data_IF_623941665904
#
_entry.id   IF_623941665904
#
_cell.length_a   1.000
_cell.length_b   1.000
_cell.length_c   1.000
_cell.angle_alpha   90.00
_cell.angle_beta   90.00
_cell.angle_gamma   90.00
#
_symmetry.space_group_name_H-M   'P 1'
#
loop_
_entity.id
_entity.type
_entity.pdbx_description
1 polymer ?
#
# COMPACT_ATOMS: atom_id res chain seq x y z
N UNK A 1 5.95 34.15 23.70
CA UNK A 1 4.42 34.43 24.01
C UNK A 1 3.99 34.68 22.06
N UNK A 2 2.93 33.30 21.78
CA UNK A 2 2.58 33.75 20.52
C UNK A 2 1.75 32.22 21.07
N UNK A 3 0.11 32.94 20.42
CA UNK A 3 -0.81 32.04 20.58
C UNK A 3 -1.51 31.55 18.87
N UNK A 4 -1.81 30.78 18.83
CA UNK A 4 -2.37 30.42 17.46
C UNK A 4 -3.50 29.30 18.28
N UNK A 5 -4.72 30.01 18.22
CA UNK A 5 -6.15 30.27 17.94
C UNK A 5 -6.38 28.98 17.19
N UNK A 6 -7.02 28.41 17.74
CA UNK A 6 -8.79 27.15 17.41
C UNK A 6 -8.78 27.89 15.79
N UNK A 7 -8.63 26.60 15.11
CA UNK A 7 -9.53 26.85 13.82
C UNK A 7 -10.52 25.94 14.36
N UNK A 8 -12.01 26.30 14.35
CA UNK A 8 -13.30 26.05 13.97
C UNK A 8 -13.15 24.98 13.04
N UNK A 9 -13.42 23.47 13.09
CA UNK A 9 -14.00 22.35 12.97
C UNK A 9 -14.74 22.94 11.59
N UNK A 10 -14.39 22.84 10.60
CA UNK A 10 -15.43 23.24 9.25
C UNK A 10 -16.65 22.66 8.47
N UNK A 11 -17.36 22.90 9.10
CA UNK A 11 -18.53 21.90 8.95
C UNK A 11 -18.86 21.24 6.99
N UNK A 12 -18.42 22.24 5.91
CA UNK A 12 -17.67 21.90 4.44
C UNK A 12 -16.66 20.49 4.67
N UNK A 13 -15.98 20.39 5.55
CA UNK A 13 -14.45 19.04 5.63
C UNK A 13 -15.39 17.92 6.38
N UNK A 14 -16.02 18.05 6.79
CA UNK A 14 -16.84 17.04 7.79
C UNK A 14 -17.87 16.44 6.28
N UNK A 15 -18.90 17.38 5.40
CA UNK A 15 -19.69 16.73 4.83
C UNK A 15 -19.16 16.17 3.51
N UNK A 16 -17.48 16.51 2.96
CA UNK A 16 -16.22 16.06 1.93
C UNK A 16 -16.22 15.07 2.50
N UNK A 17 -15.95 14.81 3.78
CA UNK A 17 -15.70 13.58 4.47
C UNK A 17 -16.23 12.52 4.32
N UNK A 18 -17.42 12.73 4.50
CA UNK A 18 -18.82 11.89 4.32
C UNK A 18 -19.70 11.72 3.15
N UNK A 19 -18.82 11.96 2.30
CA UNK A 19 -19.35 11.90 0.52
C UNK A 19 -18.26 10.97 -0.51
N UNK A 20 -17.48 10.24 -0.01
CA UNK A 20 -16.56 9.72 -0.67
C UNK A 20 -16.19 8.29 0.13
N UNK A 21 -17.36 7.59 0.62
CA UNK A 21 -17.11 6.09 0.66
C UNK A 21 -18.35 5.37 0.26
N UNK A 22 -18.49 4.96 -0.92
CA UNK A 22 -19.81 4.47 -1.77
C UNK A 22 -19.92 3.47 -1.57
N UNK A 23 -18.78 2.94 -1.13
CA UNK A 23 -18.54 1.08 -1.00
C UNK A 23 -17.75 0.75 0.31
N UNK A 24 -18.68 0.46 1.27
CA UNK A 24 -17.69 0.18 2.92
C UNK A 24 -17.38 -1.24 2.78
N UNK A 25 -17.04 -1.94 1.46
CA UNK A 25 -16.35 -3.34 1.12
C UNK A 25 -14.60 -2.58 0.87
N UNK A 26 -14.82 -1.51 0.23
CA UNK A 26 -13.22 -0.99 -0.37
C UNK A 26 -12.00 -0.81 0.69
N UNK A 27 -12.39 0.07 1.75
CA UNK A 27 -11.30 0.02 2.80
C UNK A 27 -11.43 -1.35 3.66
N UNK A 28 -12.21 -2.12 3.72
CA UNK A 28 -11.77 -3.89 3.80
C UNK A 28 -11.06 -4.07 2.92
N UNK A 29 -10.92 -4.55 1.55
CA UNK A 29 -10.44 -4.92 0.72
C UNK A 29 -8.84 -4.59 0.34
N UNK A 30 -9.10 -3.14 0.55
CA UNK A 30 -7.72 -2.50 1.30
C UNK A 30 -6.87 -3.30 2.13
N UNK A 31 -7.78 -3.34 3.13
CA UNK A 31 -6.68 -3.64 4.76
C UNK A 31 -6.48 -4.98 4.28
N UNK A 32 -7.20 -6.06 3.35
CA UNK A 32 -6.85 -7.51 3.07
C UNK A 32 -5.88 -7.24 2.21
N UNK A 33 -5.32 -6.33 1.22
CA UNK A 33 -4.39 -6.05 0.54
C UNK A 33 -2.97 -5.88 1.57
N UNK A 34 -3.04 -5.02 2.19
CA UNK A 34 -2.17 -4.91 2.94
C UNK A 34 -1.47 -5.65 3.95
N UNK A 35 -2.47 -6.89 4.67
CA UNK A 35 -2.01 -7.69 5.51
C UNK A 35 -1.53 -8.94 4.24
N UNK A 36 -2.32 -9.10 3.30
CA UNK A 36 -1.25 -10.09 2.47
C UNK A 36 -0.28 -9.73 1.60
N UNK A 37 0.08 -8.24 1.35
CA UNK A 37 0.73 -8.43 0.92
C UNK A 37 2.32 -8.23 2.18
N UNK A 38 1.66 -7.91 3.36
CA UNK A 38 2.74 -8.48 4.33
C UNK A 38 3.80 -9.86 4.10
N UNK A 39 2.47 -11.09 3.83
CA UNK A 39 3.22 -12.53 3.52
C UNK A 39 3.87 -13.22 2.67
N UNK A 40 3.92 -11.64 1.58
CA UNK A 40 4.68 -12.31 0.51
C UNK A 40 6.14 -12.00 0.79
N UNK A 41 7.28 -13.24 0.31
CA UNK A 41 8.50 -12.69 0.28
C UNK A 41 8.99 -11.42 0.50
N UNK A 42 9.98 -11.11 1.39
CA UNK A 42 10.39 -9.36 1.36
C UNK A 42 10.72 -9.16 -0.43
N UNK A 43 11.49 -9.75 -1.23
CA UNK A 43 12.13 -9.20 -2.47
C UNK A 43 10.64 -8.92 -3.62
N UNK A 44 9.91 -9.95 -3.03
CA UNK A 44 8.76 -10.06 -4.48
C UNK A 44 7.81 -8.76 -3.66
N UNK A 45 7.45 -8.69 -2.26
CA UNK A 45 6.49 -7.71 -1.58
C UNK A 45 6.90 -6.49 -2.12
N UNK A 46 8.56 -6.19 -2.06
CA UNK A 46 8.93 -4.55 -2.66
C UNK A 46 8.81 -4.71 -4.38
N UNK A 47 9.29 -5.37 -5.01
CA UNK A 47 8.95 -5.65 -6.44
C UNK A 47 7.57 -4.84 -6.85
N UNK A 48 6.47 -5.52 -6.40
CA UNK A 48 5.20 -5.25 -6.16
C UNK A 48 4.86 -4.21 -5.94
N UNK A 49 4.91 -3.57 -4.89
CA UNK A 49 4.82 -2.18 -4.29
C UNK A 49 5.91 -1.14 -5.00
N UNK A 50 6.70 -1.29 -5.41
CA UNK A 50 7.28 -0.69 -6.00
C UNK A 50 6.93 -0.37 -7.62
N UNK A 51 6.42 -1.18 -8.31
CA UNK A 51 5.61 -1.11 -9.92
C UNK A 51 3.99 -0.96 -9.48
N UNK A 52 3.38 -1.17 -8.40
CA UNK A 52 2.16 -1.35 -8.41
C UNK A 52 1.59 -0.28 -7.55
N UNK A 53 2.41 0.10 -6.31
CA UNK A 53 1.68 1.68 -5.55
C UNK A 53 2.85 2.41 -5.60
N UNK A 54 3.92 2.78 -6.19
CA UNK A 54 4.85 3.44 -6.18
C UNK A 54 5.11 3.87 -7.83
N UNK A 55 4.17 3.08 -8.39
CA UNK A 55 3.65 3.53 -10.39
C UNK A 55 5.23 3.56 -10.37
N UNK A 56 6.10 2.94 -10.35
CA UNK A 56 8.04 3.16 -10.61
C UNK A 56 7.89 1.76 -12.57
N UNK A 57 8.83 2.25 -13.11
CA UNK A 57 8.91 1.92 -14.28
C UNK A 57 9.54 0.16 -13.67
N UNK A 58 9.84 -0.68 -14.59
CA UNK A 58 10.24 -1.81 -14.18
C UNK A 58 11.66 -1.43 -14.52
N UNK A 59 12.24 -0.94 -15.20
CA UNK A 59 13.57 -0.31 -15.17
C UNK A 59 14.60 0.48 -13.87
N UNK A 60 13.23 1.28 -13.29
CA UNK A 60 13.42 2.41 -12.00
C UNK A 60 13.67 1.22 -10.92
N UNK A 61 12.32 0.35 -10.78
CA UNK A 61 12.19 -0.74 -9.95
C UNK A 61 13.47 -1.29 -10.26
N UNK A 62 14.13 -2.15 -10.57
CA UNK A 62 15.45 -2.91 -10.42
C UNK A 62 16.73 -2.00 -10.12
N UNK A 63 16.65 -0.13 -10.57
CA UNK A 63 17.72 0.30 -9.79
C UNK A 63 17.47 0.05 -7.97
N UNK A 64 16.21 0.39 -7.68
CA UNK A 64 16.04 0.30 -6.52
C UNK A 64 16.03 -0.84 -5.98
N UNK A 65 15.85 -2.35 -6.48
CA UNK A 65 16.21 -3.49 -6.23
C UNK A 65 17.70 -3.78 -6.18
N UNK A 66 18.27 -3.29 -6.73
CA UNK A 66 19.98 -4.03 -7.10
C UNK A 66 19.81 -4.74 -7.84
N UNK A 67 19.01 -5.40 -8.38
CA UNK A 67 18.87 -6.21 -9.26
C UNK A 67 18.44 -6.22 -10.60
N UNK A 68 18.54 -7.12 -11.78
CA UNK A 68 18.47 -6.98 -13.06
C UNK A 68 16.66 -6.99 -13.65
N UNK A 69 16.36 -6.00 -14.52
CA UNK A 69 14.76 -5.63 -15.13
C UNK A 69 13.85 -7.47 -14.96
N UNK A 70 14.46 -8.36 -15.93
CA UNK A 70 13.85 -9.48 -15.92
C UNK A 70 14.19 -10.19 -14.35
N UNK A 71 14.31 -10.08 -13.72
CA UNK A 71 14.58 -10.26 -12.00
C UNK A 71 13.53 -9.05 -11.61
N UNK A 72 12.74 -8.42 -11.50
CA UNK A 72 12.00 -7.40 -11.31
C UNK A 72 10.50 -7.69 -11.76
N UNK A 73 10.56 -8.50 -12.80
CA UNK A 73 9.46 -8.45 -13.76
C UNK A 73 9.05 -9.99 -13.21
N UNK A 74 9.87 -11.20 -12.68
CA UNK A 74 9.49 -12.46 -12.43
C UNK A 74 9.21 -12.19 -11.08
N UNK A 75 9.68 -11.38 -10.30
CA UNK A 75 9.59 -11.59 -8.83
C UNK A 75 7.82 -10.67 -8.54
N UNK A 76 7.31 -9.34 -9.46
CA UNK A 76 6.10 -8.96 -9.64
C UNK A 76 4.99 -10.26 -10.06
N UNK A 77 5.52 -11.14 -11.39
CA UNK A 77 4.44 -11.93 -11.53
C UNK A 77 4.34 -13.04 -10.74
N UNK A 78 5.71 -13.46 -9.67
CA UNK A 78 5.37 -14.32 -8.52
C UNK A 78 4.25 -13.82 -7.59
N UNK A 79 4.97 -12.71 -7.41
CA UNK A 79 4.23 -11.73 -5.91
C UNK A 79 2.40 -12.08 -6.48
N UNK A 80 2.29 -11.48 -7.55
CA UNK A 80 0.63 -11.25 -8.04
C UNK A 80 0.03 -12.40 -7.77
N UNK A 81 0.47 -13.91 -8.37
CA UNK A 81 -0.25 -15.13 -7.59
C UNK A 81 -0.03 -15.58 -6.45
N UNK A 82 1.36 -15.20 -5.86
CA UNK A 82 1.33 -15.58 -4.31
C UNK A 82 0.23 -14.66 -3.72
N UNK A 83 -0.41 -13.58 -4.24
CA UNK A 83 -1.13 -12.79 -3.50
C UNK A 83 -2.70 -12.95 -3.65
N UNK A 84 -2.92 -13.79 -5.43
CA UNK A 84 -4.24 -13.94 -5.06
C UNK A 84 -4.59 -14.97 -4.16
N UNK A 85 -3.64 -16.04 -4.30
CA UNK A 85 -3.46 -17.36 -3.45
C UNK A 85 -3.97 -17.13 -2.30
N UNK A 86 -3.12 -16.25 -1.65
CA UNK A 86 -3.54 -15.55 0.05
C UNK A 86 -4.72 -14.81 0.12
N UNK A 87 -5.31 -13.83 -0.81
CA UNK A 87 -6.72 -13.75 -0.73
C UNK A 87 -7.71 -14.60 -0.78
N UNK A 88 -7.50 -15.28 -1.75
CA UNK A 88 -8.50 -16.32 -1.97
C UNK A 88 -8.48 -17.22 -0.87
N UNK A 89 -7.50 -17.64 0.03
CA UNK A 89 -7.38 -18.60 0.97
C UNK A 89 -7.94 -17.80 2.30
N UNK A 90 -7.70 -16.59 2.32
CA UNK A 90 -8.02 -15.79 3.32
C UNK A 90 -6.88 -15.77 4.55
N UNK A 91 -5.34 -15.83 4.14
CA UNK A 91 -4.24 -16.44 5.21
C UNK A 91 -3.64 -15.66 4.94
N UNK A 92 -3.93 -14.30 5.72
CA UNK A 92 -3.53 -13.31 5.85
C UNK A 92 -3.47 -12.73 7.47
N UNK A 93 -2.80 -12.52 8.34
CA UNK A 93 -2.57 -12.05 9.84
C UNK A 93 -3.36 -10.61 10.23
N UNK A 94 -4.64 -10.63 10.67
CA UNK A 94 -5.15 -9.64 11.30
C UNK A 94 -4.36 -8.95 12.71
N UNK A 95 -4.10 -7.84 11.76
CA UNK A 95 -3.11 -6.81 13.40
C UNK A 95 -3.69 -5.89 13.95
N UNK A 96 -5.37 -6.18 13.78
CA UNK A 96 -5.81 -5.11 14.19
C UNK A 96 -5.83 -3.21 14.05
N UNK A 97 -5.27 -3.15 12.71
CA UNK A 97 -4.77 -1.62 12.49
C UNK A 97 -6.74 -1.52 11.59
N UNK A 98 -7.04 -0.16 11.34
CA UNK A 98 -7.85 0.42 11.13
C UNK A 98 -7.53 0.16 9.54
N UNK A 99 -9.10 -0.39 8.75
CA UNK A 99 -9.33 -0.69 7.28
C UNK A 99 -8.66 0.77 6.58
N UNK A 100 -9.18 1.84 7.19
CA UNK A 100 -8.81 2.70 6.54
C UNK A 100 -7.39 3.77 6.54
N UNK A 101 -6.45 2.96 7.42
CA UNK A 101 -5.08 3.40 7.11
C UNK A 101 -4.48 2.73 6.11
N UNK A 102 -4.96 1.35 5.20
CA UNK A 102 -4.68 0.44 4.98
C UNK A 102 -3.84 1.18 3.52
N UNK A 103 -4.35 2.12 3.02
CA UNK A 103 -3.55 2.61 2.02
C UNK A 103 -2.48 3.64 2.03
N UNK A 104 -2.86 4.61 3.10
CA UNK A 104 -1.95 4.87 3.66
C UNK A 104 -0.25 4.43 3.85
N UNK A 105 -0.48 3.24 4.82
CA UNK A 105 0.57 2.50 4.67
C UNK A 105 1.05 1.70 3.38
N UNK A 106 0.48 1.60 2.56
CA UNK A 106 0.55 1.14 1.22
C UNK A 106 2.00 2.08 0.61
N UNK A 107 1.56 2.75 0.47
CA UNK A 107 1.77 4.44 0.05
C UNK A 107 3.32 4.37 0.78
N UNK A 108 3.15 4.49 2.26
CA UNK A 108 4.65 4.65 2.64
C UNK A 108 5.45 3.69 2.72
N UNK A 109 4.94 2.24 2.42
CA UNK A 109 5.90 1.61 2.34
C UNK A 109 6.45 2.08 0.97
N UNK A 110 6.03 2.12 -0.22
CA UNK A 110 6.53 2.83 -1.50
C UNK A 110 7.28 3.70 -1.43
N UNK A 111 7.27 4.83 -0.59
CA UNK A 111 8.43 6.07 -0.63
C UNK A 111 9.33 5.77 0.69
N UNK A 112 9.11 4.86 1.31
CA UNK A 112 10.63 4.12 2.27
C UNK A 112 11.10 3.41 1.17
N UNK A 113 10.55 2.32 0.04
CA UNK A 113 11.95 1.47 -0.78
C UNK A 113 11.95 2.27 -1.55
N UNK A 114 11.37 3.33 -2.43
CA UNK A 114 12.01 4.59 -3.08
C UNK A 114 13.12 5.40 -2.48
N UNK A 115 13.07 5.83 -1.09
CA UNK A 115 14.08 6.43 -0.76
C UNK A 115 15.47 5.72 -0.16
N UNK A 116 15.65 4.46 -0.31
CA UNK A 116 16.63 3.40 0.56
C UNK A 116 17.57 3.67 -0.81
N UNK A 117 17.86 4.82 -1.56
CA UNK A 117 19.20 5.12 -1.95
C UNK A 117 19.56 6.20 -2.12
#
# INVERSE_FOLDING_TARGET
>A
RRSWRQSQLDQEAAERTLVAVDDPEAPVALDELRMSLGMLPAEQREALILVGAGGFAYEEAAVICGCAVGTVKSRVSRARRALQAILEAGAYDRDGRSAGDAMGSILADAERLSSLR
#
